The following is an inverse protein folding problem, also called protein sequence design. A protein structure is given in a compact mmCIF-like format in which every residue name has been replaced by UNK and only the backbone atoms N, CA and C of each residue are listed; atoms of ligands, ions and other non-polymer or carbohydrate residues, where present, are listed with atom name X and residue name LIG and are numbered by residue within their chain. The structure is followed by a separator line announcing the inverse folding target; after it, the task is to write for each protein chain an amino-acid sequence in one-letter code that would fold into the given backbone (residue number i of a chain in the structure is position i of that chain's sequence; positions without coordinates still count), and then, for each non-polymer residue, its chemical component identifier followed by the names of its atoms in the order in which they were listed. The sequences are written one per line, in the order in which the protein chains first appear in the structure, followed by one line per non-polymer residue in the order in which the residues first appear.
data_IF_652376817268
#
_entry.id   IF_652376817268
#
_cell.length_a   1.000
_cell.length_b   1.000
_cell.length_c   1.000
_cell.angle_alpha   90.00
_cell.angle_beta   90.00
_cell.angle_gamma   90.00
#
_symmetry.space_group_name_H-M   'P 1'
#
loop_
_entity.id
_entity.type
_entity.pdbx_description
1 polymer ?
#
# COMPACT_ATOMS: atom_id res chain seq x y z
N UNK A 1 29.06 -8.70 -32.89
CA UNK A 1 28.29 -7.80 -31.73
C UNK A 1 27.34 -8.60 -31.81
N UNK A 2 26.37 -8.42 -32.77
CA UNK A 2 24.85 -9.11 -33.17
C UNK A 2 25.20 -10.77 -33.22
N UNK A 3 26.13 -11.62 -33.29
CA UNK A 3 26.34 -12.95 -33.31
C UNK A 3 26.90 -13.58 -32.06
N UNK A 4 27.86 -12.57 -31.04
CA UNK A 4 27.84 -12.75 -29.84
C UNK A 4 26.61 -12.70 -28.89
N UNK A 5 25.50 -11.56 -29.37
CA UNK A 5 24.55 -11.35 -28.63
C UNK A 5 23.73 -12.86 -28.93
N UNK A 6 23.56 -12.80 -30.15
CA UNK A 6 22.50 -14.12 -30.35
C UNK A 6 23.24 -15.20 -29.57
N UNK A 7 24.08 -15.76 -29.73
CA UNK A 7 25.00 -16.77 -29.10
C UNK A 7 24.62 -16.95 -27.71
N UNK A 8 24.89 -15.75 -27.25
CA UNK A 8 24.22 -15.36 -25.43
C UNK A 8 22.83 -16.08 -25.41
N UNK A 9 22.03 -15.48 -26.48
CA UNK A 9 20.24 -15.50 -26.28
C UNK A 9 20.00 -16.71 -26.62
N UNK A 10 20.70 -17.82 -27.87
CA UNK A 10 20.79 -18.39 -27.94
C UNK A 10 20.89 -20.04 -27.35
N UNK A 11 21.65 -19.83 -25.89
CA UNK A 11 22.16 -20.43 -25.29
C UNK A 11 21.50 -21.04 -24.30
N UNK A 12 20.82 -22.69 -24.29
CA UNK A 12 19.82 -23.25 -23.90
C UNK A 12 20.46 -23.61 -22.54
N UNK A 13 19.75 -23.14 -20.98
CA UNK A 13 19.68 -24.26 -20.02
C UNK A 13 21.36 -24.47 -19.10
N UNK A 14 21.98 -24.19 -18.74
CA UNK A 14 23.30 -24.71 -18.22
C UNK A 14 22.83 -24.31 -16.07
N UNK A 15 21.68 -23.36 -16.12
CA UNK A 15 21.40 -22.82 -14.58
C UNK A 15 20.25 -23.82 -14.27
N UNK A 16 20.05 -25.03 -13.84
CA UNK A 16 18.81 -25.25 -13.74
C UNK A 16 17.79 -24.15 -12.88
N UNK A 17 18.25 -23.26 -12.44
CA UNK A 17 17.65 -21.82 -11.83
C UNK A 17 17.46 -20.72 -12.35
N UNK A 18 17.97 -20.50 -13.77
CA UNK A 18 18.16 -19.24 -14.90
C UNK A 18 16.45 -19.51 -15.25
N UNK A 19 15.53 -18.99 -14.30
CA UNK A 19 14.24 -18.01 -14.90
C UNK A 19 14.36 -16.94 -16.00
N UNK A 20 13.60 -17.28 -17.07
CA UNK A 20 13.81 -15.82 -18.43
C UNK A 20 14.06 -14.63 -17.65
N UNK A 21 13.65 -14.20 -16.93
CA UNK A 21 13.55 -13.25 -15.83
C UNK A 21 15.79 -13.56 -15.31
N UNK A 22 15.70 -13.99 -14.74
CA UNK A 22 16.84 -14.18 -14.26
C UNK A 22 18.22 -13.70 -15.67
N UNK A 23 17.91 -14.49 -16.93
CA UNK A 23 18.77 -14.20 -17.75
C UNK A 23 18.89 -13.05 -18.54
N UNK A 24 17.40 -12.29 -18.43
CA UNK A 24 17.02 -10.88 -19.17
C UNK A 24 17.42 -10.07 -18.30
N UNK A 25 17.55 -10.06 -16.63
CA UNK A 25 18.45 -9.51 -16.29
C UNK A 25 19.63 -9.41 -15.94
N UNK A 26 20.49 -10.55 -15.98
CA UNK A 26 22.18 -10.60 -16.70
C UNK A 26 22.48 -10.13 -17.47
N UNK A 27 21.55 -10.33 -18.91
CA UNK A 27 22.29 -9.87 -19.89
C UNK A 27 21.94 -7.98 -19.66
N UNK A 28 21.20 -7.45 -19.41
CA UNK A 28 20.88 -6.03 -19.47
C UNK A 28 21.89 -5.33 -18.89
N UNK A 29 22.48 -6.11 -17.46
CA UNK A 29 23.30 -5.62 -16.38
C UNK A 29 24.86 -5.21 -17.11
N UNK A 30 24.48 -6.54 -17.39
CA UNK A 30 26.02 -7.18 -18.79
C UNK A 30 26.30 -5.38 -19.48
N UNK A 31 25.04 -5.38 -20.63
CA UNK A 31 24.65 -4.21 -20.85
C UNK A 31 24.95 -2.40 -20.41
N UNK A 32 24.80 -2.91 -19.74
CA UNK A 32 25.02 -1.45 -18.24
C UNK A 32 26.52 -1.41 -18.61
N UNK A 33 26.97 -2.40 -17.37
CA UNK A 33 28.76 -2.37 -17.40
C UNK A 33 29.32 -1.63 -18.79
N UNK A 34 28.61 -2.38 -20.00
CA UNK A 34 29.72 -1.81 -20.72
C UNK A 34 29.49 -0.77 -21.23
N UNK A 35 27.81 -0.43 -21.24
CA UNK A 35 27.85 1.36 -21.55
C UNK A 35 28.56 2.13 -20.37
N UNK A 36 28.91 1.74 -19.24
CA UNK A 36 29.97 2.55 -18.38
C UNK A 36 31.28 2.35 -18.47
N UNK A 37 31.65 1.41 -19.12
CA UNK A 37 33.34 1.23 -19.35
C UNK A 37 33.24 1.62 -20.80
N UNK A 38 32.89 1.95 -21.64
CA UNK A 38 32.68 2.53 -22.82
C UNK A 38 32.94 4.06 -22.91
N UNK A 39 31.48 4.42 -21.75
CA UNK A 39 31.59 6.21 -21.34
C UNK A 39 32.32 6.57 -20.89
N UNK A 40 33.59 5.80 -19.90
CA UNK A 40 34.37 5.65 -19.32
C UNK A 40 35.92 5.93 -19.78
N UNK A 41 35.84 5.11 -21.14
CA UNK A 41 37.02 4.52 -21.91
C UNK A 41 37.04 6.12 -22.95
N UNK A 42 35.96 6.64 -23.36
CA UNK A 42 35.66 7.74 -23.95
C UNK A 42 36.26 8.61 -23.92
N UNK A 43 35.91 8.88 -22.31
CA UNK A 43 36.02 10.47 -21.63
C UNK A 43 37.89 10.02 -21.42
N UNK A 44 38.50 8.82 -20.90
CA UNK A 44 39.77 8.82 -20.75
C UNK A 44 40.65 9.12 -22.10
N UNK A 45 40.37 8.18 -23.22
CA UNK A 45 41.32 8.27 -24.43
C UNK A 45 40.79 8.68 -25.12
N UNK A 46 39.96 9.59 -25.61
CA UNK A 46 39.29 10.98 -26.52
C UNK A 46 39.34 11.65 -25.94
N UNK A 47 39.37 12.38 -24.67
CA UNK A 47 38.99 13.41 -24.36
C UNK A 47 37.32 13.78 -24.57
N UNK A 48 36.35 13.13 -24.77
CA UNK A 48 35.35 13.15 -25.15
C UNK A 48 34.36 13.63 -23.63
N UNK A 49 33.77 15.30 -24.12
CA UNK A 49 33.25 15.78 -22.99
C UNK A 49 31.38 15.10 -23.45
N UNK A 50 30.77 14.40 -22.15
CA UNK A 50 29.20 14.52 -22.11
C UNK A 50 28.96 15.00 -21.49
N UNK A 51 27.43 15.67 -21.88
CA UNK A 51 26.62 16.44 -20.67
C UNK A 51 26.18 15.79 -19.39
N UNK A 52 26.24 15.93 -18.37
CA UNK A 52 25.91 15.45 -17.63
C UNK A 52 24.96 16.25 -16.70
N UNK A 53 24.17 15.85 -16.15
CA UNK A 53 22.64 16.56 -15.23
C UNK A 53 23.33 17.30 -14.07
N UNK A 54 24.83 17.05 -13.78
CA UNK A 54 25.14 17.89 -12.39
C UNK A 54 26.15 18.59 -12.40
N UNK A 55 26.86 18.67 -13.81
CA UNK A 55 28.31 19.66 -13.68
C UNK A 55 28.06 21.02 -14.86
N UNK A 56 27.44 21.77 -14.28
CA UNK A 56 27.71 22.94 -14.50
C UNK A 56 28.96 23.90 -14.35
N UNK A 57 30.30 23.07 -13.62
CA UNK A 57 31.09 23.62 -12.90
C UNK A 57 32.51 23.09 -12.94
N UNK A 58 33.19 23.88 -14.13
CA UNK A 58 34.65 23.81 -14.16
C UNK A 58 34.81 23.30 -15.61
N UNK A 59 34.47 24.09 -16.86
CA UNK A 59 35.04 23.86 -18.11
C UNK A 59 36.65 24.66 -17.84
N UNK A 60 37.98 24.04 -17.65
CA UNK A 60 39.30 24.40 -17.53
C UNK A 60 39.49 23.86 -18.73
N UNK A 61 39.75 24.88 -19.95
CA UNK A 61 40.38 24.62 -20.84
C UNK A 61 40.75 23.29 -21.52
N UNK A 62 39.62 23.34 -23.12
CA UNK A 62 40.55 22.91 -24.23
C UNK A 62 39.68 22.88 -25.32
N UNK A 63 39.74 23.35 -26.55
CA UNK A 63 39.52 23.70 -27.89
C UNK A 63 37.79 24.28 -28.11
N UNK A 64 37.92 25.30 -28.53
CA UNK A 64 36.40 25.88 -29.22
C UNK A 64 35.58 25.27 -30.19
N UNK A 65 35.56 24.15 -30.19
CA UNK A 65 34.45 23.32 -31.29
C UNK A 65 33.99 22.01 -30.95
N UNK A 66 34.27 21.65 -29.57
CA UNK A 66 33.50 20.12 -29.35
C UNK A 66 32.16 20.29 -28.57
N UNK A 67 30.77 20.46 -29.33
CA UNK A 67 29.96 20.17 -28.63
C UNK A 67 29.69 19.17 -27.92
N UNK A 68 29.42 19.28 -26.53
CA UNK A 68 29.21 18.04 -25.26
C UNK A 68 27.98 17.08 -26.07
N UNK A 69 28.35 16.12 -26.09
CA UNK A 69 27.29 14.80 -26.70
C UNK A 69 26.73 14.32 -25.32
N UNK A 70 25.49 13.60 -25.67
CA UNK A 70 24.64 13.22 -24.76
C UNK A 70 25.32 11.75 -24.29
N UNK A 71 25.26 11.78 -23.27
CA UNK A 71 25.44 10.09 -22.17
C UNK A 71 25.15 9.00 -23.04
N UNK A 72 26.09 7.59 -23.61
CA UNK A 72 25.66 6.84 -23.86
C UNK A 72 24.99 5.74 -23.24
N UNK A 73 25.00 5.81 -21.86
CA UNK A 73 24.34 4.87 -20.93
C UNK A 73 22.50 4.96 -20.94
N UNK A 74 22.04 4.46 -21.22
CA UNK A 74 20.56 4.20 -21.82
C UNK A 74 20.43 3.94 -23.13
N UNK A 75 21.41 3.76 -24.25
CA UNK A 75 21.14 3.69 -25.49
C UNK A 75 20.83 2.33 -25.70
N UNK A 76 21.92 1.59 -25.28
CA UNK A 76 21.56 0.11 -25.47
C UNK A 76 20.77 -0.91 -24.69
N UNK A 77 20.60 -0.20 -23.23
CA UNK A 77 19.87 -0.49 -22.14
C UNK A 77 18.17 -0.67 -22.86
N UNK A 78 17.83 0.68 -23.16
CA UNK A 78 16.42 0.74 -24.09
C UNK A 78 15.84 -0.08 -25.10
N UNK A 79 16.73 -1.01 -25.93
CA UNK A 79 16.02 -1.86 -26.54
C UNK A 79 15.38 -3.47 -25.86
N UNK A 80 15.76 -3.27 -24.17
CA UNK A 80 15.67 -4.29 -23.30
C UNK A 80 13.97 -3.72 -23.00
N UNK A 81 13.70 -2.80 -23.01
CA UNK A 81 12.08 -2.12 -22.34
C UNK A 81 11.11 -2.98 -22.96
N UNK A 82 10.95 -3.15 -23.91
CA UNK A 82 10.08 -4.28 -24.45
C UNK A 82 9.52 -5.62 -23.71
N UNK A 83 10.96 -6.25 -23.65
CA UNK A 83 11.31 -7.33 -23.26
C UNK A 83 11.27 -7.79 -21.66
N UNK A 84 11.09 -6.54 -20.99
CA UNK A 84 10.89 -6.77 -19.41
C UNK A 84 9.99 -7.29 -18.81
N UNK A 85 8.76 -8.13 -19.13
CA UNK A 85 7.47 -8.23 -19.02
C UNK A 85 7.68 -9.60 -17.78
N UNK A 86 8.75 -10.49 -18.35
CA UNK A 86 9.12 -11.86 -17.15
C UNK A 86 9.70 -11.41 -16.29
N UNK A 87 10.06 -10.27 -15.96
CA UNK A 87 10.75 -9.27 -14.59
C UNK A 87 9.32 -8.97 -13.63
N UNK A 88 8.63 -8.17 -14.96
CA UNK A 88 7.68 -7.47 -13.81
C UNK A 88 6.91 -9.36 -13.62
N UNK A 89 6.51 -9.70 -14.28
CA UNK A 89 5.75 -10.67 -13.71
C UNK A 89 6.35 -11.72 -12.21
N UNK A 90 8.08 -12.02 -12.63
CA UNK A 90 8.61 -12.00 -11.58
C UNK A 90 8.12 -11.35 -10.33
N UNK A 91 8.64 -10.30 -10.02
CA UNK A 91 8.35 -9.53 -8.74
C UNK A 91 6.71 -8.70 -8.27
N UNK A 92 6.14 -9.55 -9.67
CA UNK A 92 4.37 -9.48 -9.13
C UNK A 92 4.08 -10.73 -8.20
N UNK A 93 5.03 -11.91 -8.47
CA UNK A 93 4.52 -12.97 -8.41
C UNK A 93 4.75 -13.27 -6.56
N UNK A 94 5.98 -12.53 -6.73
CA UNK A 94 6.95 -12.54 -5.41
C UNK A 94 5.95 -11.63 -4.53
N UNK A 95 5.33 -10.72 -5.20
CA UNK A 95 4.44 -9.70 -4.23
C UNK A 95 3.35 -10.31 -3.80
N UNK A 96 2.01 -11.12 -5.01
CA UNK A 96 1.71 -12.24 -4.14
C UNK A 96 1.86 -13.19 -3.43
N UNK A 97 2.74 -13.82 -3.31
CA UNK A 97 3.50 -14.49 -2.39
C UNK A 97 3.21 -13.54 -0.87
N UNK A 98 3.86 -12.73 -0.33
CA UNK A 98 3.60 -12.11 0.59
C UNK A 98 1.83 -11.82 1.08
N UNK A 99 1.15 -11.07 0.03
CA UNK A 99 -0.10 -10.98 0.05
C UNK A 99 -0.93 -12.41 0.75
N UNK A 100 -0.37 -13.95 0.05
CA UNK A 100 -0.95 -14.71 0.85
C UNK A 100 -0.28 -15.12 2.06
N UNK A 101 0.80 -14.70 2.77
CA UNK A 101 1.87 -14.72 4.01
C UNK A 101 0.51 -13.64 4.97
N UNK A 102 0.21 -13.03 4.40
CA UNK A 102 -0.99 -11.35 4.63
C UNK A 102 -1.68 -12.29 5.44
N UNK A 103 -2.37 -12.86 4.57
CA UNK A 103 -4.10 -13.33 4.64
C UNK A 103 -4.03 -13.84 6.51
N UNK A 104 -3.16 -15.04 6.50
CA UNK A 104 -3.16 -15.89 8.20
C UNK A 104 -2.00 -14.94 8.74
N UNK A 105 -1.49 -14.61 8.72
CA UNK A 105 -0.69 -13.31 9.44
C UNK A 105 -1.34 -12.36 10.51
N UNK A 106 -1.16 -12.36 11.82
CA UNK A 106 -2.05 -11.58 12.58
C UNK A 106 -0.97 -10.76 13.73
N UNK A 107 0.12 -11.33 13.65
CA UNK A 107 1.19 -10.65 14.19
C UNK A 107 0.88 -9.05 13.66
N UNK A 108 1.37 -8.05 15.08
CA UNK A 108 1.66 -7.09 15.17
C UNK A 108 3.03 -6.47 15.72
N UNK A 109 3.62 -5.50 14.83
CA UNK A 109 4.90 -4.82 15.51
C UNK A 109 4.36 -3.66 16.49
N UNK A 110 4.86 -3.57 17.26
CA UNK A 110 4.52 -2.78 18.46
C UNK A 110 5.94 -1.66 18.95
N UNK A 111 6.67 -1.63 17.84
CA UNK A 111 7.92 -1.21 18.25
C UNK A 111 7.59 0.59 17.99
N UNK A 112 6.77 0.46 16.57
CA UNK A 112 6.15 1.97 16.30
C UNK A 112 5.49 2.85 17.12
N UNK A 113 5.24 3.64 16.90
CA UNK A 113 3.94 5.32 17.65
C UNK A 113 2.78 3.93 17.19
N UNK A 114 2.14 3.25 16.70
CA UNK A 114 0.96 2.53 16.57
C UNK A 114 1.56 0.70 16.27
N UNK A 115 0.66 0.35 17.14
CA UNK A 115 0.38 -1.63 16.40
C UNK A 115 0.38 -1.54 14.63
N UNK A 116 1.10 -2.09 14.36
CA UNK A 116 0.79 -2.22 12.67
C UNK A 116 1.01 -3.86 12.45
N UNK A 117 0.34 -4.14 11.56
CA UNK A 117 0.56 -6.17 10.89
C UNK A 117 2.40 -6.21 10.40
N UNK A 118 2.75 -6.92 10.72
CA UNK A 118 3.90 -7.19 9.81
C UNK A 118 3.88 -7.68 8.76
N UNK A 119 3.05 -8.38 8.28
CA UNK A 119 2.66 -8.40 6.89
C UNK A 119 2.79 -6.91 6.35
N UNK A 120 2.33 -5.96 6.69
CA UNK A 120 2.54 -4.69 6.01
C UNK A 120 3.75 -4.23 5.72
N UNK A 121 4.61 -3.94 6.88
CA UNK A 121 6.14 -3.59 7.13
C UNK A 121 6.65 -4.28 6.11
N UNK A 122 6.72 -5.62 5.86
CA UNK A 122 7.38 -6.55 4.83
C UNK A 122 6.68 -6.03 3.38
N UNK A 123 5.66 -6.38 3.06
CA UNK A 123 5.25 -5.57 2.03
C UNK A 123 5.82 -4.66 1.68
N UNK A 124 5.76 -3.14 2.13
CA UNK A 124 6.32 -2.03 1.95
C UNK A 124 7.79 -2.03 1.71
N UNK A 125 8.21 -3.29 2.47
CA UNK A 125 9.82 -3.21 2.22
C UNK A 125 10.40 -4.20 1.19
N UNK A 126 9.76 -4.97 0.62
CA UNK A 126 9.82 -5.95 -0.43
C UNK A 126 9.69 -4.68 -1.72
N UNK A 127 8.51 -3.69 -1.61
CA UNK A 127 8.20 -2.67 -2.84
C UNK A 127 9.41 -1.94 -2.63
N UNK A 128 9.82 -1.39 -1.49
CA UNK A 128 11.16 -0.58 -1.52
C UNK A 128 12.53 -0.96 -2.39
N UNK A 129 12.83 -2.41 -1.97
CA UNK A 129 13.44 -3.42 -2.46
C UNK A 129 13.79 -3.47 -3.74
N UNK A 130 12.27 -4.08 -4.30
CA UNK A 130 11.79 -3.74 -5.62
C UNK A 130 12.29 -2.92 -6.64
N UNK A 131 11.89 -1.72 -5.98
CA UNK A 131 11.89 -0.30 -6.70
C UNK A 131 13.31 0.16 -6.87
N UNK A 132 14.55 -0.29 -5.73
CA UNK A 132 15.88 -0.11 -5.81
C UNK A 132 16.53 -1.08 -7.10
N UNK A 133 15.70 -2.38 -7.11
CA UNK A 133 16.68 -3.58 -7.82
C UNK A 133 16.37 -2.82 -9.49
N UNK A 134 14.92 -2.58 -9.60
CA UNK A 134 14.58 -2.03 -10.78
C UNK A 134 15.04 -1.14 -11.35
N UNK A 135 15.11 0.49 -10.48
CA UNK A 135 15.93 1.98 -10.89
C UNK A 135 17.43 1.42 -11.16
N UNK A 136 18.26 0.24 -10.89
CA UNK A 136 19.20 0.16 -11.25
C UNK A 136 19.49 -0.17 -12.58
N UNK A 137 18.74 -0.72 -13.08
CA UNK A 137 18.73 -1.58 -14.51
C UNK A 137 17.92 -0.19 -15.70
N UNK A 138 16.72 -0.12 -15.13
CA UNK A 138 15.91 1.20 -15.98
C UNK A 138 15.07 1.66 -15.07
N UNK A 139 14.70 3.08 -15.57
CA UNK A 139 13.73 4.38 -15.01
C UNK A 139 12.48 4.27 -16.31
N UNK A 140 12.73 3.36 -16.83
CA UNK A 140 11.66 4.11 -18.33
C UNK A 140 10.17 3.14 -18.28
N UNK A 141 9.88 2.12 -19.48
CA UNK A 141 8.59 1.98 -19.43
C UNK A 141 8.35 0.32 -18.71
N UNK A 142 9.69 0.08 -18.43
CA UNK A 142 9.28 -1.62 -17.42
C UNK A 142 9.06 -0.75 -16.20
N UNK A 143 9.78 0.28 -15.53
CA UNK A 143 9.58 0.79 -13.95
C UNK A 143 7.79 1.77 -14.00
N UNK A 144 7.44 1.86 -14.99
CA UNK A 144 6.07 2.11 -14.64
C UNK A 144 5.43 1.02 -15.07
N UNK A 145 5.60 0.11 -16.11
CA UNK A 145 5.12 -1.18 -15.28
C UNK A 145 4.99 -2.01 -13.92
N UNK A 146 5.95 -2.02 -13.24
CA UNK A 146 6.54 -2.87 -12.23
C UNK A 146 5.59 -1.40 -10.68
N UNK A 147 5.59 -0.04 -10.54
CA UNK A 147 4.55 0.92 -10.84
C UNK A 147 3.19 0.26 -10.60
N UNK A 148 2.94 -0.11 -11.84
CA UNK A 148 1.47 -0.41 -11.78
C UNK A 148 1.13 -1.76 -11.29
N UNK A 149 2.26 -2.44 -11.28
CA UNK A 149 2.18 -3.80 -10.31
C UNK A 149 2.11 -3.55 -9.12
N UNK A 150 2.85 -2.57 -8.51
CA UNK A 150 2.53 -2.46 -7.54
C UNK A 150 1.36 -1.71 -6.62
N UNK A 151 0.66 -1.17 -7.07
CA UNK A 151 -0.85 -0.57 -7.33
C UNK A 151 -1.83 -2.05 -7.20
N UNK A 152 -1.75 -2.19 -7.80
CA UNK A 152 -2.59 -3.82 -7.97
C UNK A 152 -2.21 -4.90 -6.57
N UNK A 153 -1.19 -4.97 -6.45
CA UNK A 153 -0.65 -5.50 -5.18
C UNK A 153 -1.34 -4.70 -3.67
N UNK A 154 -0.86 -3.60 -3.36
CA UNK A 154 -1.55 -2.51 -2.75
C UNK A 154 -2.76 -2.58 -2.22
N UNK A 155 -3.89 -2.70 -3.74
CA UNK A 155 -5.29 -2.68 -3.48
C UNK A 155 -5.81 -4.73 -2.78
N UNK A 156 -4.98 -5.47 -3.40
CA UNK A 156 -5.19 -6.69 -2.83
C UNK A 156 -4.92 -6.66 -1.32
N UNK A 157 -3.96 -6.34 -1.06
CA UNK A 157 -3.52 -6.29 0.40
C UNK A 157 -5.03 -5.00 1.28
N UNK A 158 -5.14 -4.04 0.53
CA UNK A 158 -6.93 -3.28 1.11
C UNK A 158 -7.63 -4.35 1.21
N UNK A 159 -7.85 -5.07 0.48
CA UNK A 159 -8.96 -6.16 0.58
C UNK A 159 -8.62 -6.94 1.40
N UNK A 160 -7.55 -7.62 1.50
CA UNK A 160 -7.16 -8.49 2.73
C UNK A 160 -7.79 -7.63 4.17
N UNK A 161 -7.14 -6.56 4.40
CA UNK A 161 -7.05 -5.85 5.39
C UNK A 161 -9.23 -5.76 5.73
N UNK A 162 -9.57 -6.08 4.92
CA UNK A 162 -11.11 -5.49 4.67
C UNK A 162 -11.77 -6.86 5.22
N UNK A 163 -11.18 -7.76 4.64
CA UNK A 163 -11.41 -9.41 5.15
C UNK A 163 -11.03 -9.60 6.60
N UNK A 164 -10.16 -8.98 7.29
CA UNK A 164 -9.87 -9.40 8.57
C UNK A 164 -10.75 -8.74 9.51
N UNK A 165 -11.95 -7.53 8.76
CA UNK A 165 -12.83 -7.09 9.82
C UNK A 165 -14.16 -8.02 10.06
N UNK A 166 -14.63 -7.82 10.91
CA UNK A 166 -16.36 -8.86 11.34
C UNK A 166 -17.21 -8.38 10.20
N UNK A 167 -17.81 -9.50 9.70
CA UNK A 167 -18.64 -9.39 8.93
C UNK A 167 -20.22 -8.81 9.53
N UNK A 168 -20.95 -7.79 8.41
CA UNK A 168 -22.01 -7.30 8.91
C UNK A 168 -22.98 -8.31 9.08
N UNK A 169 -23.86 -8.28 10.28
CA UNK A 169 -24.90 -8.93 10.88
C UNK A 169 -26.05 -9.04 9.26
N UNK A 170 -26.21 -10.04 8.80
CA UNK A 170 -26.50 -10.17 7.45
C UNK A 170 -28.44 -10.71 8.28
N UNK A 171 -29.50 -9.98 8.53
CA UNK A 171 -30.37 -10.36 9.21
C UNK A 171 -31.44 -10.99 8.17
N UNK A 172 -31.45 -12.34 8.84
CA UNK A 172 -32.14 -13.45 8.66
C UNK A 172 -32.37 -14.11 9.81
N UNK A 173 -32.73 -13.65 10.90
CA UNK A 173 -34.09 -14.43 11.80
C UNK A 173 -34.75 -13.00 12.69
N UNK A 174 -36.06 -13.59 12.73
CA UNK A 174 -37.10 -12.57 13.12
C UNK A 174 -36.88 -11.93 14.42
N UNK A 175 -37.34 -10.71 14.59
CA UNK A 175 -38.39 -10.13 15.18
C UNK A 175 -38.21 -8.62 15.32
N UNK A 176 -38.89 -8.28 14.03
CA UNK A 176 -39.32 -7.08 14.39
C UNK A 176 -39.37 -6.01 15.77
N UNK A 177 -38.38 -5.28 16.63
CA UNK A 177 -38.68 -4.74 17.24
C UNK A 177 -37.82 -3.24 17.43
N UNK A 178 -38.15 -2.14 16.81
CA UNK A 178 -37.19 -1.08 17.35
C UNK A 178 -36.30 -0.82 17.08
N UNK A 179 -35.79 0.20 15.70
CA UNK A 179 -34.75 0.33 15.27
C UNK A 179 -35.11 2.33 15.73
N UNK A 180 -34.74 2.76 16.81
CA UNK A 180 -34.49 3.69 17.01
C UNK A 180 -33.65 5.05 15.84
N UNK A 181 -34.75 5.01 14.71
CA UNK A 181 -33.57 5.72 14.22
C UNK A 181 -33.54 7.28 14.91
N UNK A 182 -32.44 7.69 14.84
CA UNK A 182 -32.57 9.14 15.56
C UNK A 182 -32.77 10.27 14.09
N UNK A 183 -33.79 10.86 14.65
CA UNK A 183 -34.07 12.34 13.20
C UNK A 183 -32.56 13.37 13.33
N UNK A 184 -32.16 13.08 12.48
CA UNK A 184 -31.18 14.19 11.80
C UNK A 184 -32.19 15.27 11.34
N UNK A 185 -32.57 16.23 12.74
CA UNK A 185 -33.66 17.16 11.64
C UNK A 185 -33.09 18.66 12.37
N UNK A 186 -31.58 19.10 11.62
CA UNK A 186 -31.07 20.67 11.73
C UNK A 186 -30.44 20.62 10.23
N UNK A 187 -31.20 21.59 9.45
CA UNK A 187 -31.18 22.25 8.44
C UNK A 187 -30.45 21.52 7.19
N UNK A 188 -31.09 21.72 5.91
CA UNK A 188 -30.80 21.85 4.50
C UNK A 188 -30.32 21.31 3.26
N UNK A 189 -31.40 20.92 2.73
CA UNK A 189 -31.65 20.89 1.18
C UNK A 189 -29.98 20.02 0.77
N UNK A 190 -30.23 19.00 -0.28
CA UNK A 190 -29.97 18.31 -1.25
C UNK A 190 -28.42 18.07 -1.29
N UNK A 191 -28.09 16.67 -1.36
CA UNK A 191 -28.03 15.72 -2.52
C UNK A 191 -28.10 14.17 -2.20
N UNK A 192 -28.87 13.59 -3.40
CA UNK A 192 -28.54 11.74 -3.60
C UNK A 192 -27.58 11.15 -2.86
N UNK A 193 -27.89 10.50 -1.68
CA UNK A 193 -26.70 9.98 -1.02
C UNK A 193 -27.47 8.82 -0.81
N UNK A 194 -27.03 7.73 -1.37
CA UNK A 194 -26.95 5.92 -1.45
C UNK A 194 -26.78 5.42 0.50
N UNK A 195 -28.20 5.96 1.13
CA UNK A 195 -28.11 5.11 2.21
C UNK A 195 -28.13 3.62 2.10
N UNK A 196 -26.90 3.47 1.40
CA UNK A 196 -27.10 1.89 2.08
C UNK A 196 -27.53 1.77 3.86
N UNK A 197 -28.43 1.06 4.10
CA UNK A 197 -28.58 0.52 5.22
C UNK A 197 -27.79 0.46 6.58
N UNK A 198 -27.39 1.25 7.75
CA UNK A 198 -26.42 0.87 8.28
C UNK A 198 -26.28 -0.29 9.05
N UNK A 199 -25.37 -1.09 8.57
CA UNK A 199 -25.05 -2.29 8.78
C UNK A 199 -24.73 -2.33 9.94
N UNK A 200 -25.14 -3.48 10.96
CA UNK A 200 -25.18 -3.45 12.38
C UNK A 200 -23.95 -4.61 12.20
N UNK A 201 -23.15 -4.44 13.09
CA UNK A 201 -22.28 -5.57 13.65
C UNK A 201 -22.10 -5.69 14.76
N UNK A 202 -22.11 -7.25 14.97
CA UNK A 202 -21.52 -7.73 16.39
C UNK A 202 -20.24 -7.89 16.61
N UNK A 203 -19.60 -7.88 17.53
CA UNK A 203 -18.05 -7.84 17.83
C UNK A 203 -17.97 -8.74 18.88
N UNK A 204 -17.88 -9.76 18.84
CA UNK A 204 -17.07 -10.82 20.30
C UNK A 204 -16.27 -10.41 20.56
N UNK A 205 -15.99 -10.81 21.63
CA UNK A 205 -14.88 -9.85 22.92
C UNK A 205 -13.85 -10.20 22.45
N UNK A 206 -12.43 -9.69 21.99
CA UNK A 206 -11.35 -9.80 21.47
C UNK A 206 -11.09 -9.73 20.53
N UNK A 207 -11.84 -9.29 19.08
CA UNK A 207 -11.96 -8.81 18.25
C UNK A 207 -11.82 -7.30 18.15
N UNK A 208 -12.01 -6.34 19.19
CA UNK A 208 -12.02 -5.13 18.55
C UNK A 208 -10.38 -4.84 18.63
N UNK A 209 -9.72 -5.58 19.19
CA UNK A 209 -8.28 -5.49 19.18
C UNK A 209 -7.55 -5.94 17.63
N UNK A 210 -8.43 -6.35 17.06
CA UNK A 210 -7.87 -6.67 15.76
C UNK A 210 -8.40 -5.90 15.15
N UNK A 211 -9.81 -5.46 14.46
CA UNK A 211 -10.00 -4.04 14.58
C UNK A 211 -9.14 -3.41 14.46
N UNK A 212 -8.65 -2.19 15.55
CA UNK A 212 -8.02 -1.11 16.01
C UNK A 212 -6.38 -1.52 15.30
N UNK A 213 -5.79 -2.81 15.29
CA UNK A 213 -5.11 -3.16 14.38
C UNK A 213 -5.14 -2.87 13.09
N UNK A 214 -6.32 -3.29 12.62
CA UNK A 214 -6.27 -3.14 10.94
C UNK A 214 -6.39 -1.21 10.84
N UNK A 215 -7.21 -0.76 11.45
CA UNK A 215 -7.27 0.90 11.64
C UNK A 215 -5.64 1.65 11.27
N UNK A 216 -5.08 1.32 12.58
CA UNK A 216 -3.60 2.16 12.42
C UNK A 216 -3.04 0.75 11.32
N UNK A 217 -3.00 -0.12 10.77
CA UNK A 217 -2.34 -0.61 9.74
C UNK A 217 -2.59 -0.12 8.16
N UNK A 218 -4.22 0.56 8.04
CA UNK A 218 -4.63 0.89 7.24
C UNK A 218 -4.00 2.32 6.74
N UNK A 219 -3.69 3.16 8.46
CA UNK A 219 -3.22 4.54 8.61
C UNK A 219 -1.90 4.49 7.99
N UNK A 220 -1.01 3.49 8.72
CA UNK A 220 0.46 3.49 8.10
C UNK A 220 0.30 2.92 6.78
N UNK A 221 -0.10 2.36 6.03
CA UNK A 221 -0.06 1.75 4.62
C UNK A 221 -0.39 3.40 3.81
N UNK A 222 -1.38 4.11 4.43
CA UNK A 222 -2.32 4.95 3.00
C UNK A 222 -0.78 6.38 3.66
N UNK A 223 -0.18 6.39 4.87
CA UNK A 223 1.17 7.46 4.84
C UNK A 223 1.90 7.04 4.31
N UNK A 224 2.19 5.85 4.18
CA UNK A 224 3.61 4.96 3.45
C UNK A 224 3.16 5.04 1.89
N UNK A 225 1.87 4.90 1.09
CA UNK A 225 1.82 5.05 -0.41
C UNK A 225 1.75 6.57 -0.60
N UNK A 226 1.84 7.20 0.70
CA UNK A 226 2.05 9.05 -0.42
C UNK A 226 3.75 9.76 -0.23
N UNK A 227 4.29 8.51 0.93
CA UNK A 227 6.01 8.38 0.79
C UNK A 227 6.22 7.68 -0.66
N UNK A 228 5.67 6.64 -0.93
CA UNK A 228 6.28 5.85 -1.75
C UNK A 228 5.99 6.43 -3.36
N UNK A 229 4.45 7.02 -3.53
CA UNK A 229 4.62 7.52 -4.69
C UNK A 229 4.65 9.06 -5.14
N UNK A 230 5.68 9.46 -4.00
CA UNK A 230 6.91 10.80 -4.31
C UNK A 230 8.23 10.24 -4.62
N UNK A 231 8.24 8.59 -3.91
CA UNK A 231 9.87 8.53 -4.20
C UNK A 231 9.46 7.67 -5.86
N UNK A 232 8.51 7.24 -6.43
CA UNK A 232 8.35 6.63 -7.54
C UNK A 232 8.52 8.18 -8.16
N UNK A 233 7.83 9.06 -8.39
CA UNK A 233 7.98 10.46 -8.99
C UNK A 233 8.90 11.08 -9.52
N UNK A 234 9.85 11.01 -8.35
CA UNK A 234 11.04 11.20 -8.42
C UNK A 234 12.40 10.34 -8.99
N UNK A 235 11.80 9.21 -9.33
CA UNK A 235 12.81 8.32 -9.69
C UNK A 235 12.81 7.66 -11.19
N UNK A 236 11.04 7.87 -11.43
CA UNK A 236 10.86 7.68 -12.73
C UNK A 236 11.29 8.69 -14.30
N UNK A 237 11.51 8.31 -15.43
CA UNK A 237 11.69 9.13 -16.21
C UNK A 237 10.50 10.05 -16.58
N UNK A 238 10.95 11.37 -17.60
CA UNK A 238 9.51 12.59 -17.73
C UNK A 238 8.39 11.99 -18.21
N UNK A 239 8.49 11.22 -19.44
CA UNK A 239 7.77 10.79 -20.10
C UNK A 239 6.66 9.87 -19.25
N UNK A 240 6.75 9.41 -18.02
CA UNK A 240 5.86 8.84 -17.35
C UNK A 240 5.45 9.64 -15.76
N UNK A 241 5.81 10.35 -15.24
CA UNK A 241 5.69 11.65 -13.99
C UNK A 241 4.17 11.47 -14.04
N UNK A 242 3.86 12.29 -15.48
CA UNK A 242 2.46 12.75 -15.11
C UNK A 242 1.45 11.65 -15.26
N UNK A 243 1.78 10.62 -15.48
CA UNK A 243 1.05 9.53 -15.42
C UNK A 243 0.89 8.55 -13.67
N UNK A 244 1.97 8.72 -12.83
CA UNK A 244 2.13 8.64 -11.18
C UNK A 244 0.95 9.21 -10.58
N UNK A 245 -0.21 8.28 -10.32
CA UNK A 245 -1.16 8.54 -9.75
C UNK A 245 -1.07 7.41 -8.40
N UNK A 246 -1.26 7.74 -7.32
CA UNK A 246 -1.91 6.84 -6.47
C UNK A 246 -2.80 7.13 -5.09
N UNK A 247 -3.36 8.43 -5.51
CA UNK A 247 -4.59 9.09 -4.51
C UNK A 247 -5.39 8.15 -4.08
N UNK A 248 -6.21 7.30 -5.55
CA UNK A 248 -6.77 6.44 -4.99
C UNK A 248 -6.52 4.91 -4.65
N UNK A 249 -5.42 4.48 -4.17
CA UNK A 249 -4.47 3.03 -3.63
C UNK A 249 -4.41 4.09 -2.12
N UNK A 250 -4.44 5.18 -1.51
CA UNK A 250 -4.63 5.67 -0.46
C UNK A 250 -6.02 5.81 0.23
N UNK A 251 -7.27 6.16 -1.20
CA UNK A 251 -8.24 5.92 -0.83
C UNK A 251 -8.88 5.23 -0.05
N UNK A 252 -8.54 4.13 -1.02
CA UNK A 252 -8.80 2.32 -0.51
C UNK A 252 -8.58 2.77 1.22
N UNK A 253 -7.28 2.15 0.95
CA UNK A 253 -7.41 2.28 3.19
C UNK A 253 -7.53 3.34 3.93
N UNK A 254 -8.39 4.51 4.02
CA UNK A 254 -8.50 5.67 4.40
C UNK A 254 -10.03 5.34 4.10
N UNK A 255 -11.36 4.77 3.33
CA UNK A 255 -12.39 3.45 3.10
C UNK A 255 -12.14 2.75 4.18
N UNK A 256 -11.24 1.96 4.20
CA UNK A 256 -11.37 0.71 5.37
C UNK A 256 -11.42 0.91 6.46
N UNK A 257 -10.18 2.12 6.73
CA UNK A 257 -10.65 2.76 8.08
C UNK A 257 -11.90 3.70 8.46
N UNK A 258 -12.43 4.34 7.84
CA UNK A 258 -14.09 4.56 8.27
C UNK A 258 -14.97 3.59 8.19
N UNK A 259 -15.00 1.85 7.59
CA UNK A 259 -15.10 1.13 7.61
C UNK A 259 -14.97 0.53 8.95
N UNK A 260 -13.73 0.34 9.30
CA UNK A 260 -13.24 -0.21 10.52
C UNK A 260 -14.08 0.31 11.63
N UNK A 261 -14.15 1.67 11.83
CA UNK A 261 -14.41 2.72 13.18
C UNK A 261 -15.46 2.44 12.80
N UNK A 262 -16.63 2.26 11.99
CA UNK A 262 -18.32 2.25 11.92
C UNK A 262 -18.55 0.93 12.59
N UNK A 263 -17.85 -0.19 12.19
CA UNK A 263 -17.32 -1.75 12.81
C UNK A 263 -17.66 -1.76 14.33
N UNK A 264 -16.50 -0.60 15.16
CA UNK A 264 -16.52 -0.86 16.08
C UNK A 264 -17.51 0.20 17.27
N UNK A 265 -17.81 1.54 16.78
CA UNK A 265 -19.01 2.03 17.39
C UNK A 265 -20.19 0.98 16.73
N UNK A 266 -20.46 0.07 16.25
CA UNK A 266 -21.79 -0.28 16.12
C UNK A 266 -21.31 -1.39 16.74
N UNK A 267 -20.31 -2.09 17.14
CA UNK A 267 -20.13 -3.21 18.09
C UNK A 267 -20.10 -2.87 19.54
N UNK A 268 -19.99 -1.88 20.26
CA UNK A 268 -20.03 -1.50 21.21
C UNK A 268 -21.21 -1.10 21.58
N UNK A 269 -21.89 -0.10 20.57
CA UNK A 269 -23.19 0.24 20.72
C UNK A 269 -24.55 -1.05 20.67
N UNK A 270 -24.16 -2.09 20.43
CA UNK A 270 -25.09 -3.66 20.55
C UNK A 270 -24.96 -4.04 21.59
N UNK A 271 -23.34 -3.59 22.54
CA UNK A 271 -22.95 -4.03 23.71
C UNK A 271 -23.92 -3.35 24.16
N UNK A 272 -23.79 -2.17 24.65
CA UNK A 272 -24.53 -1.15 25.72
C UNK A 272 -25.89 -1.38 25.27
N UNK A 273 -26.68 -1.85 24.34
CA UNK A 273 -27.88 -1.51 23.81
C UNK A 273 -28.96 -2.39 24.89
N UNK A 274 -29.00 -3.37 25.82
CA UNK A 274 -29.65 -4.01 26.75
C UNK A 274 -29.55 -2.87 27.74
N UNK A 275 -28.74 -2.01 28.32
CA UNK A 275 -28.77 -1.44 29.34
C UNK A 275 -29.34 -0.16 28.94
N UNK A 276 -28.88 0.58 27.56
CA UNK A 276 -29.86 1.35 27.09
C UNK A 276 -31.08 1.08 27.13
N UNK A 277 -31.64 -0.09 26.72
CA UNK A 277 -33.15 -0.28 27.24
C UNK A 277 -33.37 -0.21 28.30
N UNK A 278 -33.17 -0.81 29.34
CA UNK A 278 -33.56 -0.99 31.23
C UNK A 278 -33.52 0.52 31.85
N UNK A 279 -32.19 1.52 31.17
CA UNK A 279 -32.12 3.17 31.23
C UNK A 279 -33.59 3.53 30.90
N UNK A 280 -33.84 3.79 29.52
CA UNK A 280 -34.90 3.86 29.06
C UNK A 280 -36.74 3.79 29.14
N UNK A 281 -36.44 2.66 29.60
CA UNK A 281 -37.86 1.63 30.38
C UNK A 281 -38.00 2.50 32.04
N UNK A 282 -37.04 2.74 32.88
CA UNK A 282 -36.68 3.22 34.10
C UNK A 282 -37.77 4.84 34.43
N UNK A 283 -39.03 4.50 35.12
CA UNK A 283 -39.68 5.37 35.42
C UNK A 283 -38.79 6.56 36.60
N UNK A 284 -38.61 7.37 36.04
CA UNK A 284 -37.32 8.49 36.87
C UNK A 284 -38.72 9.43 37.86
N UNK A 285 -39.96 9.52 37.39
CA UNK A 285 -41.05 10.31 38.20
C UNK A 285 -41.07 9.59 39.86
N UNK A 286 -40.61 8.00 39.84
CA UNK A 286 -40.78 7.26 41.15
C UNK A 286 -40.13 7.35 42.45
N UNK A 287 -38.39 7.89 41.47
CA UNK A 287 -37.43 7.91 43.03
C UNK A 287 -37.35 9.61 43.34
N UNK A 288 -37.24 9.66 44.64
CA UNK A 288 -36.86 11.01 45.67
C UNK A 288 -35.87 11.20 46.03
N UNK A 289 -34.98 10.06 46.20
CA UNK A 289 -33.54 10.06 46.76
C UNK A 289 -32.36 9.51 45.65
N UNK A 290 -31.36 9.74 45.69
CA UNK A 290 -30.46 9.03 44.92
C UNK A 290 -29.43 7.99 45.76
N UNK A 291 -29.63 7.01 45.53
CA UNK A 291 -29.19 5.59 45.97
C UNK A 291 -27.82 5.48 45.71
N UNK A 292 -27.54 4.32 46.12
CA UNK A 292 -25.79 3.59 45.21
C UNK A 292 -26.24 3.38 43.84
N UNK A 293 -25.28 2.99 42.39
CA UNK A 293 -25.22 2.77 41.37
C UNK A 293 -25.81 2.34 40.60
N UNK A 294 -26.59 2.50 39.52
CA UNK A 294 -27.55 1.88 39.37
C UNK A 294 -27.25 0.86 38.25
N UNK A 295 -27.57 -0.19 38.34
CA UNK A 295 -27.32 -1.66 37.69
C UNK A 295 -26.99 -1.43 36.17
N UNK A 296 -27.86 -0.89 35.28
CA UNK A 296 -27.35 -0.36 33.74
C UNK A 296 -26.17 0.19 33.75
N UNK A 297 -25.56 1.30 34.57
CA UNK A 297 -24.68 1.95 34.88
C UNK A 297 -23.27 1.18 34.98
N UNK A 298 -23.18 0.24 35.92
CA UNK A 298 -22.38 -0.73 36.27
C UNK A 298 -22.05 -1.31 35.23
N UNK A 299 -23.45 -2.27 34.11
CA UNK A 299 -23.49 -3.03 33.07
C UNK A 299 -22.29 -2.29 31.98
N UNK A 300 -22.79 -1.01 31.49
CA UNK A 300 -21.72 -0.31 30.91
C UNK A 300 -21.15 -0.20 30.75
N UNK A 301 -20.45 0.20 32.16
CA UNK A 301 -18.86 -0.13 32.68
C UNK A 301 -17.98 -1.00 32.38
N UNK A 302 -19.17 -2.47 33.14
CA UNK A 302 -18.34 -3.80 32.67
C UNK A 302 -17.74 -3.60 31.42
N UNK A 303 -19.08 -3.33 30.61
CA UNK A 303 -18.46 -3.95 28.76
C UNK A 303 -17.86 -2.76 28.40
N UNK A 304 -17.72 -1.70 28.76
CA UNK A 304 -16.75 -0.24 28.18
C UNK A 304 -15.29 -0.26 28.74
N UNK A 305 -15.49 -0.41 29.73
CA UNK A 305 -13.68 -0.87 30.68
C UNK A 305 -12.66 -1.95 29.98
N UNK A 306 -12.93 -2.81 29.51
CA UNK A 306 -11.80 -3.99 29.04
C UNK A 306 -11.50 -3.24 27.56
N UNK A 307 -12.60 -2.27 26.88
CA UNK A 307 -12.37 -2.07 25.44
C UNK A 307 -11.31 -0.75 25.58
N UNK A 308 -11.20 -0.05 26.63
CA UNK A 308 -10.52 1.52 26.58
C UNK A 308 -8.91 0.90 27.56
N UNK A 309 -9.12 0.23 28.22
CA UNK A 309 -7.96 -0.45 29.16
C UNK A 309 -6.81 -1.09 28.36
N UNK A 310 -7.11 -2.41 27.52
CA UNK A 310 -6.05 -2.58 26.67
C UNK A 310 -5.25 -2.01 25.48
#
# INVERSE_FOLDING_TARGET
TRDHIMALLDGPRKDPDASNATILLKALQKTIVFEKEITKWLQQKRGTVFKSEQLEAEVKGTDENCEPIDPLIGIASAAYENYMAPYIELESQSMDEHLVEALEDRKVDTRGERPVFISSTNMFVYIKGSITRCTALTKGKAFFLLYQAFRDSLRKYAQILDGKLPSPMTGTSGNLVGAISIPASFGGSTSKQESSPAASYRLPSGEEVTVCHVISTCEYSADTVEALEDLIRDTVDEPYKSKIDMMSDQETFHDITAKAIRVLVSGLTNRTESALKLLAATNWAIYDSVGEESTYVRSMHEEIEPVILT
#
